data_IF_888621655585
#
_entry.id   IF_888621655585
#
_cell.length_a   1.000
_cell.length_b   1.000
_cell.length_c   1.000
_cell.angle_alpha   90.00
_cell.angle_beta   90.00
_cell.angle_gamma   90.00
#
_symmetry.space_group_name_H-M   'P 1'
#
loop_
_entity.id
_entity.type
_entity.pdbx_description
1 polymer ?
#
# COMPACT_ATOMS: atom_id res chain seq x y z
N UNK A 1 -28.05 70.67 -19.86
CA UNK A 1 -26.48 70.47 -19.16
C UNK A 1 -26.78 68.89 -18.59
N UNK A 2 -25.80 67.94 -18.76
CA UNK A 2 -25.57 66.41 -18.66
C UNK A 2 -25.97 65.55 -17.65
N UNK A 3 -26.70 64.57 -17.68
CA UNK A 3 -26.87 63.82 -16.19
C UNK A 3 -25.43 63.20 -15.74
N UNK A 4 -25.47 63.00 -14.61
CA UNK A 4 -23.59 62.99 -14.17
C UNK A 4 -23.73 61.17 -14.56
N UNK A 5 -22.68 60.81 -14.58
CA UNK A 5 -22.22 59.51 -15.51
C UNK A 5 -21.50 58.63 -13.81
N UNK A 6 -22.32 57.67 -13.58
CA UNK A 6 -21.54 57.38 -11.98
C UNK A 6 -20.33 56.48 -12.42
N UNK A 7 -19.64 56.78 -11.52
CA UNK A 7 -18.37 56.03 -11.47
C UNK A 7 -18.43 54.59 -10.65
N UNK A 8 -19.35 54.51 -10.13
CA UNK A 8 -19.72 53.32 -9.04
C UNK A 8 -19.26 52.36 -9.86
N UNK A 9 -19.66 51.67 -10.89
CA UNK A 9 -20.06 50.75 -11.67
C UNK A 9 -18.13 50.19 -11.99
N UNK A 10 -16.90 50.70 -11.79
CA UNK A 10 -15.78 50.22 -12.58
C UNK A 10 -14.97 49.37 -11.29
N UNK A 11 -15.52 49.52 -10.23
CA UNK A 11 -14.72 48.94 -8.80
C UNK A 11 -15.32 47.78 -8.38
N UNK A 12 -17.17 47.38 -8.91
CA UNK A 12 -17.54 45.98 -8.38
C UNK A 12 -16.51 44.99 -9.76
N UNK A 13 -16.55 45.59 -10.44
CA UNK A 13 -15.89 44.17 -11.60
C UNK A 13 -14.34 43.52 -11.47
N UNK A 14 -13.54 44.03 -10.18
CA UNK A 14 -12.24 43.57 -9.79
C UNK A 14 -12.23 42.86 -8.71
N UNK A 15 -13.21 42.85 -7.87
CA UNK A 15 -13.51 41.84 -6.80
C UNK A 15 -14.05 40.51 -7.01
N UNK A 16 -14.25 40.34 -8.63
CA UNK A 16 -15.47 39.19 -8.56
C UNK A 16 -13.63 38.18 -9.42
N UNK A 17 -13.43 38.80 -9.90
CA UNK A 17 -12.04 38.10 -10.67
C UNK A 17 -11.34 37.52 -10.00
N UNK A 18 -10.83 37.81 -8.61
CA UNK A 18 -9.98 37.12 -7.51
C UNK A 18 -10.19 36.03 -6.19
N UNK A 19 -11.89 35.35 -6.64
CA UNK A 19 -12.40 34.40 -6.38
C UNK A 19 -12.09 33.36 -7.27
N UNK A 20 -11.96 32.89 -8.17
CA UNK A 20 -11.72 31.79 -8.95
C UNK A 20 -10.78 30.86 -9.32
N UNK A 21 -9.96 30.75 -8.21
CA UNK A 21 -8.95 29.83 -8.80
C UNK A 21 -7.98 29.02 -7.83
N UNK A 22 -8.62 28.83 -6.45
CA UNK A 22 -7.98 27.87 -5.54
C UNK A 22 -8.84 26.96 -5.88
N UNK A 23 -8.64 25.78 -6.91
CA UNK A 23 -8.76 24.69 -6.96
C UNK A 23 -8.44 23.75 -6.14
N UNK A 24 -8.49 22.86 -5.46
CA UNK A 24 -8.01 21.96 -4.60
C UNK A 24 -6.99 21.00 -5.74
N UNK A 25 -5.97 21.22 -5.03
CA UNK A 25 -4.63 20.33 -5.91
C UNK A 25 -5.19 18.74 -6.04
N UNK A 26 -5.33 18.18 -6.75
CA UNK A 26 -5.88 16.65 -6.77
C UNK A 26 -4.67 16.15 -6.71
N UNK A 27 -4.78 15.03 -5.00
CA UNK A 27 -3.56 14.34 -4.14
C UNK A 27 -3.33 13.23 -5.87
N UNK A 28 -1.62 13.01 -5.20
CA UNK A 28 -1.43 12.36 -6.49
C UNK A 28 -1.48 11.18 -5.96
N UNK A 29 -1.79 10.12 -7.28
CA UNK A 29 -2.75 8.44 -6.64
C UNK A 29 -1.47 7.70 -5.82
N UNK A 30 -1.97 7.34 -4.45
CA UNK A 30 -0.90 6.46 -4.04
C UNK A 30 0.02 5.66 -4.38
N UNK A 31 1.05 5.18 -4.42
CA UNK A 31 1.64 4.01 -4.98
C UNK A 31 3.05 3.34 -3.81
N UNK A 32 3.52 2.16 -4.07
CA UNK A 32 4.28 1.38 -3.38
C UNK A 32 5.90 1.31 -4.20
N UNK A 33 6.42 1.47 -3.54
CA UNK A 33 8.36 0.65 -4.00
C UNK A 33 8.26 -0.08 -3.61
N UNK A 34 8.37 -1.41 -4.74
CA UNK A 34 8.68 -2.80 -4.79
C UNK A 34 9.79 -3.41 -4.96
N UNK A 35 11.05 -3.95 -4.36
CA UNK A 35 12.37 -4.18 -4.05
C UNK A 35 12.48 -6.15 -4.69
N UNK A 36 13.13 -6.78 -5.67
CA UNK A 36 13.38 -7.74 -5.79
C UNK A 36 14.71 -7.74 -5.41
N UNK A 37 15.59 -9.10 -5.48
CA UNK A 37 16.92 -9.37 -5.31
C UNK A 37 17.55 -8.40 -6.20
N UNK A 38 17.30 -7.86 -7.31
CA UNK A 38 17.88 -6.48 -8.18
C UNK A 38 17.28 -6.00 -9.19
N UNK A 39 15.85 -6.04 -8.86
CA UNK A 39 14.95 -4.92 -9.46
C UNK A 39 14.12 -4.23 -8.45
N UNK A 40 14.05 -2.84 -8.95
CA UNK A 40 12.97 -1.60 -8.33
C UNK A 40 12.37 -1.09 -8.74
N UNK A 41 10.77 -1.47 -8.64
CA UNK A 41 10.08 -0.96 -9.03
C UNK A 41 8.79 0.18 -8.51
N UNK A 42 8.16 1.10 -8.98
CA UNK A 42 6.78 1.60 -8.74
C UNK A 42 5.89 0.77 -8.71
N UNK A 43 5.20 0.58 -7.88
CA UNK A 43 3.71 0.59 -8.24
C UNK A 43 2.75 1.46 -7.74
N UNK A 44 1.72 1.72 -8.95
CA UNK A 44 0.81 2.63 -9.00
C UNK A 44 -0.25 1.92 -8.23
N UNK A 45 -1.67 2.71 -7.55
CA UNK A 45 -2.87 2.23 -7.43
C UNK A 45 -3.26 1.46 -8.73
N UNK A 46 -3.04 2.44 -9.58
CA UNK A 46 -3.84 1.92 -10.81
C UNK A 46 -3.68 -0.07 -11.00
N UNK A 47 -2.24 -0.11 -11.53
CA UNK A 47 -1.68 -1.40 -11.39
C UNK A 47 -1.37 -2.28 -10.76
N UNK A 48 -2.40 -1.70 -9.01
CA UNK A 48 -2.38 -3.03 -8.24
C UNK A 48 -3.48 -3.12 -8.52
N UNK A 49 -4.62 -2.18 -8.77
CA UNK A 49 -5.92 -3.05 -8.59
C UNK A 49 -6.10 -3.71 -10.12
N UNK A 50 -5.19 -3.64 -11.36
CA UNK A 50 -5.37 -4.14 -12.35
C UNK A 50 -4.22 -5.21 -12.28
N UNK A 51 -3.79 -5.90 -11.03
CA UNK A 51 -3.69 -7.41 -10.36
C UNK A 51 -4.87 -8.34 -10.01
N UNK A 52 -4.39 -9.40 -10.17
CA UNK A 52 -5.54 -10.10 -9.64
C UNK A 52 -5.93 -9.77 -8.53
N UNK A 53 -7.33 -9.98 -7.76
CA UNK A 53 -7.41 -8.90 -6.60
C UNK A 53 -7.77 -10.45 -5.57
N UNK A 54 -7.88 -10.38 -4.33
CA UNK A 54 -8.08 -11.31 -3.57
C UNK A 54 -9.07 -10.54 -2.37
N UNK A 55 -9.62 -11.43 -1.50
CA UNK A 55 -10.21 -10.55 -0.06
C UNK A 55 -10.65 -11.37 1.04
N UNK A 56 -9.71 -10.66 2.16
CA UNK A 56 -9.79 -11.80 3.48
C UNK A 56 -11.00 -10.89 4.70
N UNK A 57 -11.85 -11.83 5.52
CA UNK A 57 -12.53 -11.31 6.17
C UNK A 57 -11.14 -11.37 7.91
N UNK A 58 -11.47 -10.40 8.39
CA UNK A 58 -10.67 -10.06 9.31
C UNK A 58 -11.14 -9.07 10.65
N UNK A 59 -10.73 -8.96 11.50
CA UNK A 59 -10.41 -8.46 12.78
C UNK A 59 -9.51 -7.63 13.06
N UNK A 60 -10.00 -6.36 13.09
CA UNK A 60 -8.73 -5.33 13.94
C UNK A 60 -8.89 -4.46 15.60
N UNK A 61 -8.60 -4.72 16.35
CA UNK A 61 -9.31 -4.04 17.69
C UNK A 61 -10.59 -4.03 17.46
N UNK A 62 -11.43 -5.17 17.38
CA UNK A 62 -12.64 -5.19 17.33
C UNK A 62 -13.58 -4.83 16.95
N UNK A 63 -13.30 -4.10 15.87
CA UNK A 63 -13.54 -4.28 13.94
C UNK A 63 -13.79 -4.79 13.09
N UNK A 64 -14.07 -5.73 12.83
CA UNK A 64 -14.75 -6.80 11.95
C UNK A 64 -14.77 -5.78 10.58
N UNK A 65 -14.10 -6.59 9.39
CA UNK A 65 -13.98 -6.04 8.00
C UNK A 65 -13.85 -7.10 6.86
N UNK A 66 -13.79 -6.52 6.02
CA UNK A 66 -13.62 -7.51 4.45
C UNK A 66 -12.73 -6.16 3.92
N UNK A 67 -11.25 -7.09 4.21
CA UNK A 67 -10.17 -6.30 3.29
C UNK A 67 -10.05 -6.60 1.80
N UNK A 68 -9.51 -5.74 1.30
CA UNK A 68 -9.50 -6.43 -0.85
C UNK A 68 -8.58 -5.27 -1.27
N UNK A 69 -7.28 -6.38 -1.84
CA UNK A 69 -6.18 -6.01 -2.45
C UNK A 69 -5.81 -7.01 -3.22
N UNK A 70 -4.40 -7.27 -3.19
CA UNK A 70 -3.44 -8.22 -3.89
C UNK A 70 -3.07 -9.01 -3.00
N UNK A 71 -3.38 -10.34 -3.59
CA UNK A 71 -2.07 -11.84 -2.19
C UNK A 71 -0.96 -10.85 -2.28
N UNK A 72 -0.03 -11.60 -1.49
CA UNK A 72 1.16 -11.04 -1.38
C UNK A 72 1.50 -12.06 -2.41
N UNK A 73 1.62 -13.13 -1.93
CA UNK A 73 2.18 -14.43 -3.03
C UNK A 73 1.97 -13.93 -4.56
N UNK A 74 1.25 -13.55 -5.17
CA UNK A 74 0.90 -12.45 -6.23
C UNK A 74 2.62 -11.33 -6.33
N UNK A 75 2.28 -10.67 -4.99
CA UNK A 75 3.69 -9.77 -5.48
C UNK A 75 4.65 -10.17 -5.14
N UNK A 76 4.89 -11.13 -4.35
CA UNK A 76 6.53 -12.24 -3.99
C UNK A 76 6.53 -12.65 -5.46
N UNK A 77 5.76 -13.47 -6.62
CA UNK A 77 6.05 -14.09 -7.61
C UNK A 77 6.43 -12.98 -8.69
N UNK A 78 6.08 -11.57 -8.10
CA UNK A 78 6.26 -10.71 -9.41
C UNK A 78 8.03 -10.30 -9.20
N UNK A 79 8.32 -10.28 -7.77
CA UNK A 79 9.35 -9.83 -7.51
C UNK A 79 10.08 -10.72 -7.43
N UNK A 80 10.14 -11.92 -8.01
CA UNK A 80 10.71 -13.21 -8.66
C UNK A 80 11.45 -14.11 -6.98
N UNK A 81 10.66 -14.10 -5.89
CA UNK A 81 10.82 -14.68 -5.11
C UNK A 81 10.99 -16.37 -4.98
N UNK A 82 11.27 -16.68 -4.03
CA UNK A 82 11.38 -18.75 -4.45
C UNK A 82 9.48 -18.75 -4.44
N UNK A 83 9.16 -20.14 -4.55
CA UNK A 83 7.85 -20.89 -3.84
C UNK A 83 7.85 -22.20 -4.33
N UNK A 84 7.40 -23.35 -3.63
CA UNK A 84 6.99 -24.49 -3.60
C UNK A 84 8.06 -24.98 -3.47
N UNK A 85 8.51 -25.96 -4.30
CA UNK A 85 9.81 -26.83 -4.47
C UNK A 85 11.12 -26.13 -4.50
N UNK A 86 11.34 -24.56 -5.11
CA UNK A 86 12.21 -23.66 -5.12
C UNK A 86 12.55 -23.23 -4.11
N UNK A 87 11.47 -22.87 -3.03
CA UNK A 87 12.12 -22.08 -1.69
C UNK A 87 12.69 -23.37 -0.85
N UNK A 88 13.70 -23.47 -0.68
CA UNK A 88 14.29 -24.94 0.15
C UNK A 88 15.86 -23.94 -0.06
N UNK A 89 16.61 -24.92 1.31
CA UNK A 89 17.70 -24.26 1.38
C UNK A 89 18.02 -23.11 2.07
N UNK A 90 19.19 -22.03 1.47
CA UNK A 90 19.49 -20.90 1.84
C UNK A 90 17.82 -20.12 1.74
N UNK A 91 17.46 -20.34 1.10
CA UNK A 91 16.00 -19.38 0.71
C UNK A 91 14.95 -19.33 1.43
N UNK A 92 15.20 -20.55 2.26
CA UNK A 92 14.20 -20.38 3.17
C UNK A 92 14.07 -19.63 4.55
N UNK A 93 15.49 -18.55 4.28
CA UNK A 93 15.84 -17.50 5.22
C UNK A 93 15.80 -16.04 4.26
N UNK A 94 15.28 -16.11 3.61
CA UNK A 94 14.59 -14.93 2.79
C UNK A 94 13.45 -14.28 3.38
N UNK A 95 13.19 -12.88 3.24
CA UNK A 95 12.49 -12.14 4.12
C UNK A 95 12.04 -11.09 3.23
N UNK A 96 10.39 -10.94 3.40
CA UNK A 96 9.77 -9.97 3.32
C UNK A 96 9.64 -8.46 4.65
N UNK A 97 10.51 -7.58 3.77
CA UNK A 97 10.61 -6.83 4.98
C UNK A 97 9.31 -5.02 4.13
N UNK A 98 8.71 -5.37 4.72
CA UNK A 98 7.54 -3.90 4.89
C UNK A 98 7.65 -2.71 5.65
N UNK A 99 7.93 -1.63 4.65
CA UNK A 99 8.00 -0.13 5.55
C UNK A 99 6.78 0.69 5.30
N UNK A 100 6.62 1.39 6.53
CA UNK A 100 5.19 2.42 6.29
C UNK A 100 5.83 3.79 6.55
N UNK A 101 5.16 4.86 5.97
CA UNK A 101 5.91 6.07 5.75
C UNK A 101 6.16 6.51 7.31
N UNK A 102 5.77 6.20 8.48
CA UNK A 102 6.27 6.56 9.66
C UNK A 102 7.89 5.62 10.20
N UNK A 103 8.36 5.25 9.10
CA UNK A 103 9.44 4.75 9.59
C UNK A 103 9.32 2.97 10.25
N UNK A 104 7.76 2.87 10.47
CA UNK A 104 7.92 1.71 11.32
C UNK A 104 7.86 0.46 9.91
N UNK A 105 8.57 -0.92 10.82
CA UNK A 105 8.82 -1.76 9.72
C UNK A 105 8.64 -2.91 10.20
N UNK A 106 7.67 -3.73 9.57
CA UNK A 106 7.96 -5.52 10.20
C UNK A 106 8.46 -6.32 8.78
N UNK A 107 9.06 -7.74 9.36
CA UNK A 107 9.34 -8.22 8.54
C UNK A 107 9.17 -9.71 8.48
N UNK A 108 8.68 -10.57 7.48
CA UNK A 108 7.84 -11.56 7.36
C UNK A 108 8.98 -12.87 6.69
N UNK A 109 8.98 -13.89 7.19
CA UNK A 109 9.74 -14.80 6.65
C UNK A 109 9.12 -15.35 5.42
N UNK A 110 9.72 -15.36 4.28
CA UNK A 110 9.00 -16.01 3.06
C UNK A 110 7.83 -17.20 2.87
N UNK A 111 8.98 -17.93 3.39
CA UNK A 111 7.57 -19.64 4.05
C UNK A 111 6.56 -19.07 4.70
N UNK A 112 6.61 -18.01 5.34
CA UNK A 112 5.10 -17.99 5.93
C UNK A 112 4.05 -17.59 4.78
N UNK A 113 4.36 -17.57 3.75
CA UNK A 113 3.32 -17.82 2.65
C UNK A 113 3.60 -18.82 1.58
N UNK A 114 4.19 -19.46 1.66
CA UNK A 114 4.26 -20.33 0.95
C UNK A 114 3.67 -21.37 1.59
N UNK A 115 2.57 -22.42 0.43
CA UNK A 115 1.39 -22.95 0.45
C UNK A 115 1.80 -24.17 0.95
N UNK A 116 2.97 -24.99 1.02
CA UNK A 116 3.92 -25.99 1.43
C UNK A 116 4.73 -25.95 2.65
N UNK A 117 4.38 -24.69 3.03
CA UNK A 117 4.84 -24.29 4.19
C UNK A 117 3.95 -23.34 5.24
N UNK A 118 3.48 -21.93 5.04
CA UNK A 118 3.14 -21.41 6.28
C UNK A 118 1.49 -21.37 5.55
N UNK A 119 1.51 -21.16 4.41
CA UNK A 119 0.19 -20.80 4.05
C UNK A 119 -0.80 -19.54 4.27
N UNK A 120 0.20 -18.33 4.90
CA UNK A 120 -0.57 -17.57 5.20
C UNK A 120 -1.72 -16.37 4.29
N UNK A 121 -2.49 -16.50 4.58
CA UNK A 121 -3.87 -15.67 3.35
C UNK A 121 -3.43 -14.36 3.68
N UNK A 122 -2.17 -13.57 3.18
CA UNK A 122 -1.85 -12.68 3.50
C UNK A 122 -2.26 -11.56 2.35
N UNK A 123 -3.14 -10.41 2.37
CA UNK A 123 -3.52 -8.91 1.29
C UNK A 123 -2.69 -7.95 1.99
N UNK A 124 -2.13 -7.45 0.32
CA UNK A 124 -2.24 -5.87 0.41
C UNK A 124 -3.06 -5.30 0.26
N UNK A 125 -4.07 -4.87 1.02
CA UNK A 125 -4.93 -4.18 0.99
C UNK A 125 -5.14 -2.66 0.78
N UNK A 126 -6.06 -2.52 0.09
CA UNK A 126 -5.99 -1.06 -0.57
C UNK A 126 -7.59 -0.93 -0.24
N UNK A 127 -8.30 -1.40 -0.27
CA UNK A 127 -9.99 -1.12 0.16
C UNK A 127 -10.62 -1.92 1.56
N UNK A 128 -11.48 -2.11 1.90
CA UNK A 128 -11.81 -2.27 3.26
C UNK A 128 -13.53 -1.55 3.47
N UNK A 129 -14.36 -3.22 3.19
CA UNK A 129 -15.80 -3.61 3.09
C UNK A 129 -16.10 -2.44 1.52
N UNK A 130 -15.39 -2.02 0.31
CA UNK A 130 -15.62 -2.40 -0.92
C UNK A 130 -14.95 0.00 -1.21
N UNK A 131 -14.77 0.27 0.23
CA UNK A 131 -14.21 1.63 0.49
C UNK A 131 -12.61 1.25 0.54
N UNK A 132 -12.39 2.85 -0.12
CA UNK A 132 -10.76 2.67 0.03
C UNK A 132 -10.15 2.94 1.19
N UNK A 133 -9.33 2.90 1.79
CA UNK A 133 -8.86 2.68 3.11
C UNK A 133 -9.00 4.27 3.64
N UNK A 134 -9.06 4.86 4.87
CA UNK A 134 -8.90 6.21 5.23
C UNK A 134 -7.50 6.73 4.75
N UNK A 135 -7.11 7.76 5.65
CA UNK A 135 -5.90 8.23 6.05
C UNK A 135 -4.78 7.40 7.15
N UNK A 136 -5.62 6.82 7.94
CA UNK A 136 -5.06 6.38 9.40
C UNK A 136 -4.75 5.01 8.77
N UNK A 137 -5.62 4.31 8.42
CA UNK A 137 -5.06 2.91 7.57
C UNK A 137 -4.22 2.62 6.23
N UNK A 138 -4.87 3.75 5.47
CA UNK A 138 -4.02 3.32 3.94
C UNK A 138 -2.62 4.41 4.13
N UNK A 139 -2.47 4.26 2.46
CA UNK A 139 -3.02 4.28 1.32
C UNK A 139 -3.17 2.13 1.34
N UNK A 140 -2.26 1.96 1.63
CA UNK A 140 -2.07 0.09 1.86
C UNK A 140 -1.75 -0.06 3.30
N UNK A 141 -2.16 -1.38 3.44
CA UNK A 141 -1.82 -1.73 4.63
C UNK A 141 -2.28 -3.56 4.25
N UNK A 142 -1.21 -4.29 5.28
CA UNK A 142 -0.86 -5.93 5.01
C UNK A 142 -1.90 -5.93 6.11
N UNK A 143 -2.81 -7.25 5.71
CA UNK A 143 -3.30 -7.75 6.80
C UNK A 143 -3.09 -9.02 6.60
N UNK A 144 -3.18 -10.04 7.85
CA UNK A 144 -2.85 -11.40 7.47
C UNK A 144 -4.01 -12.26 8.93
N UNK A 145 -5.15 -12.50 7.97
CA UNK A 145 -6.68 -12.87 8.68
C UNK A 145 -5.98 -14.00 9.87
N UNK A 146 -5.08 -15.19 9.89
CA UNK A 146 -4.90 -16.01 10.50
C UNK A 146 -3.81 -15.64 11.90
N UNK A 147 -3.59 -14.50 11.97
CA UNK A 147 -2.93 -14.00 13.47
C UNK A 147 -3.52 -14.03 14.54
N UNK A 148 -3.76 -14.27 15.42
CA UNK A 148 -3.70 -14.67 16.52
C UNK A 148 -4.07 -12.79 17.24
N UNK A 149 -3.04 -11.70 16.79
CA UNK A 149 -3.43 -10.51 17.17
C UNK A 149 -2.73 -9.40 15.99
N UNK A 150 -3.15 -8.88 15.43
CA UNK A 150 -2.64 -7.74 14.28
C UNK A 150 -1.52 -7.02 14.19
N UNK A 151 -0.78 -7.69 15.30
CA UNK A 151 0.38 -6.67 15.65
C UNK A 151 1.67 -6.08 14.69
N UNK A 152 0.89 -7.14 13.60
CA UNK A 152 2.10 -7.06 12.20
C UNK A 152 1.35 -6.97 11.09
N UNK A 153 -0.33 -6.52 11.39
CA UNK A 153 -0.80 -5.80 10.25
C UNK A 153 -0.89 -4.49 9.41
N UNK A 154 1.05 -4.29 9.43
CA UNK A 154 1.12 -2.61 9.24
C UNK A 154 0.31 -2.12 8.18
N UNK A 155 0.05 -0.79 8.72
CA UNK A 155 -0.71 0.11 7.75
C UNK A 155 0.45 1.74 7.24
N UNK A 156 -0.54 2.26 5.96
CA UNK A 156 0.34 3.45 5.11
C UNK A 156 1.99 2.74 4.86
N UNK A 157 1.79 1.46 4.56
CA UNK A 157 3.09 0.82 3.57
C UNK A 157 3.46 2.07 2.42
N UNK A 158 4.43 2.05 2.42
CA UNK A 158 5.53 2.75 0.85
C UNK A 158 6.22 1.55 0.39
N UNK A 159 6.86 1.12 1.31
CA UNK A 159 8.15 0.05 0.34
C UNK A 159 7.86 -1.16 0.75
N UNK A 160 7.56 -1.89 0.10
CA UNK A 160 8.02 -3.54 0.21
C UNK A 160 9.53 -4.37 -0.41
N UNK A 161 9.93 -5.22 -0.14
CA UNK A 161 11.37 -5.41 -0.47
C UNK A 161 11.49 -6.78 0.05
N UNK A 162 12.23 -7.70 -1.17
CA UNK A 162 13.08 -8.85 -0.26
C UNK A 162 14.14 -8.86 -0.24
N UNK A 163 14.53 -9.51 1.06
CA UNK A 163 16.23 -9.75 1.60
C UNK A 163 16.64 -10.95 1.85
N UNK A 164 17.74 -11.24 1.02
CA UNK A 164 18.65 -12.47 1.51
C UNK A 164 19.03 -12.31 3.14
N UNK A 165 18.75 -13.17 4.24
CA UNK A 165 19.37 -13.37 5.55
C UNK A 165 20.52 -13.88 4.85
N UNK A 166 22.06 -13.11 5.09
CA UNK A 166 22.92 -13.59 4.31
C UNK A 166 23.13 -15.61 5.19
N UNK A 167 23.82 -15.76 4.13
CA UNK A 167 24.65 -17.09 4.93
C UNK A 167 24.93 -17.15 5.76
N UNK A 168 25.14 -18.18 7.02
CA UNK A 168 26.06 -18.38 8.02
C UNK A 168 27.36 -18.33 7.77
N UNK A 169 28.18 -17.15 7.90
CA UNK A 169 29.67 -17.60 7.50
C UNK A 169 30.02 -18.69 8.34
N UNK A 170 30.14 -19.75 7.38
CA UNK A 170 31.37 -20.87 8.15
C UNK A 170 32.16 -20.68 9.37
N UNK A 171 32.27 -21.06 10.63
CA UNK A 171 33.09 -20.77 11.58
C UNK A 171 35.14 -20.97 11.03
#
# INVERSE_FOLDING_TARGET
>A
MGPPRSRATRLLALLFAAWLATAPAAAAPPTVDVVGFGAHTRLTAAELAALPRSSVVAEDHGARGRWEGVAVTTLLARLGAAQGESLRGPRLGDVLLVTARDGYRVAYALAEFDPDLGGARAVLADTRDGQPLDAHEGPFRLVLPDEARPARWIRGIERIELHRLAAPTAP
#
